data_IF_324941885944
#
_entry.id   IF_324941885944
#
_cell.length_a   1.000
_cell.length_b   1.000
_cell.length_c   1.000
_cell.angle_alpha   90.00
_cell.angle_beta   90.00
_cell.angle_gamma   90.00
#
_symmetry.space_group_name_H-M   'P 1'
#
loop_
_entity.id
_entity.type
_entity.pdbx_description
1 polymer ?
#
# COMPACT_ATOMS: atom_id res chain seq x y z
N UNK A 1 12.01 -1.94 14.13
CA UNK A 1 12.14 -2.08 12.05
C UNK A 1 11.38 -3.16 11.24
N UNK A 2 10.21 -2.78 10.77
CA UNK A 2 9.41 -4.32 10.42
C UNK A 2 10.70 -4.78 9.60
N UNK A 3 10.32 -6.31 9.64
CA UNK A 3 11.15 -7.39 9.22
C UNK A 3 10.50 -7.53 7.69
N UNK A 4 10.30 -6.57 6.89
CA UNK A 4 10.07 -6.96 5.59
C UNK A 4 10.71 -7.57 4.61
N UNK A 5 10.33 -8.33 3.70
CA UNK A 5 11.43 -8.84 3.02
C UNK A 5 10.42 -8.95 1.53
N UNK A 6 11.47 -9.48 0.29
CA UNK A 6 10.59 -9.58 -0.73
C UNK A 6 9.79 -10.87 -0.82
N UNK A 7 8.32 -10.73 -1.65
CA UNK A 7 7.97 -11.48 -1.58
C UNK A 7 6.77 -11.18 -0.44
N UNK A 8 6.69 -10.55 0.49
CA UNK A 8 6.20 -10.79 1.72
C UNK A 8 4.65 -9.97 1.22
N UNK A 9 3.56 -10.54 2.17
CA UNK A 9 2.23 -10.25 2.28
C UNK A 9 2.25 -9.02 2.93
N UNK A 10 1.96 -7.98 3.09
CA UNK A 10 1.81 -7.08 3.99
C UNK A 10 0.26 -5.71 3.64
N UNK A 11 -0.32 -6.15 5.09
CA UNK A 11 -1.71 -5.09 5.70
C UNK A 11 -0.93 -3.86 6.26
N UNK A 12 -1.37 -2.69 6.00
CA UNK A 12 -0.90 -1.63 6.79
C UNK A 12 -2.25 -0.86 6.89
N UNK A 13 -3.00 -0.91 8.19
CA UNK A 13 -3.92 -0.48 8.82
C UNK A 13 -4.26 0.95 9.08
N UNK A 14 -4.84 1.65 8.74
CA UNK A 14 -5.27 3.28 9.05
C UNK A 14 -3.73 3.86 7.93
N UNK A 15 -3.59 3.19 6.94
CA UNK A 15 -3.05 3.41 5.51
C UNK A 15 -2.70 4.93 5.60
N UNK A 16 -3.88 5.67 5.28
CA UNK A 16 -3.90 7.26 5.21
C UNK A 16 -4.00 7.23 3.86
N UNK A 17 -2.82 8.36 3.31
CA UNK A 17 -2.97 8.89 1.38
C UNK A 17 -2.02 7.57 1.30
N UNK A 18 -1.38 6.19 1.78
CA UNK A 18 -0.89 5.45 1.53
C UNK A 18 0.75 6.09 1.36
N UNK A 19 1.48 6.95 2.32
CA UNK A 19 2.78 7.80 2.29
C UNK A 19 3.88 5.98 2.42
N UNK A 20 3.50 5.15 3.38
CA UNK A 20 4.21 3.98 3.65
C UNK A 20 4.17 3.14 2.61
N UNK A 21 2.86 2.73 1.85
CA UNK A 21 3.16 1.95 0.68
C UNK A 21 4.11 1.93 -0.93
N UNK A 22 4.50 2.77 -0.94
CA UNK A 22 5.44 2.62 -1.46
C UNK A 22 7.02 2.19 -1.55
N UNK A 23 7.46 2.71 -0.18
CA UNK A 23 8.71 2.06 0.42
C UNK A 23 8.30 0.61 0.46
N UNK A 24 7.01 -0.05 1.16
CA UNK A 24 6.57 -1.15 1.65
C UNK A 24 6.74 -2.08 0.20
N UNK A 25 5.89 -1.31 -1.12
CA UNK A 25 5.99 -1.87 -2.75
C UNK A 25 7.67 -2.27 -3.13
N UNK A 26 8.26 -0.79 -2.86
CA UNK A 26 10.02 -1.34 -3.80
C UNK A 26 10.40 -2.43 -2.87
N UNK A 27 10.14 -3.00 -1.53
CA UNK A 27 10.84 -4.00 -0.69
C UNK A 27 10.18 -5.40 -1.31
N UNK A 28 9.23 -5.63 -1.32
CA UNK A 28 8.32 -6.36 -1.58
C UNK A 28 8.39 -7.21 -3.04
N UNK A 29 8.57 -6.34 -3.77
CA UNK A 29 8.49 -6.18 -5.26
C UNK A 29 7.06 -7.33 -5.81
N UNK A 30 7.42 -7.09 -7.07
CA UNK A 30 6.39 -7.73 -8.21
C UNK A 30 5.85 -9.21 -7.14
N UNK A 31 6.47 -10.03 -6.58
CA UNK A 31 5.95 -11.17 -6.19
C UNK A 31 5.65 -11.14 -4.99
N UNK A 32 5.28 -9.72 -4.00
CA UNK A 32 4.51 -9.33 -2.84
C UNK A 32 3.20 -8.78 -3.13
N UNK A 33 2.42 -8.36 -2.34
CA UNK A 33 1.34 -8.26 -1.86
C UNK A 33 1.22 -6.80 -1.01
N UNK A 34 0.86 -5.59 -1.56
CA UNK A 34 0.26 -4.57 -0.30
C UNK A 34 -0.99 -4.53 -0.45
N UNK A 35 -1.49 -4.34 1.01
CA UNK A 35 -3.49 -4.15 1.48
C UNK A 35 -3.05 -3.09 2.02
N UNK A 36 -3.88 -1.78 1.71
CA UNK A 36 -3.71 -0.82 2.95
C UNK A 36 -5.36 -0.78 3.18
N UNK A 37 -5.65 -0.78 4.39
CA UNK A 37 -7.48 -0.27 4.36
C UNK A 37 -6.91 1.19 5.50
N UNK A 38 -8.13 1.89 5.47
CA UNK A 38 -8.52 3.63 6.29
C UNK A 38 -9.57 3.90 6.24
N UNK A 39 -10.43 3.98 7.24
CA UNK A 39 -11.52 4.65 7.20
C UNK A 39 -12.27 5.59 6.97
N UNK A 40 -11.05 6.61 6.83
CA UNK A 40 -11.66 8.13 6.11
C UNK A 40 -11.29 7.55 4.53
N UNK A 41 -12.50 7.34 3.83
CA UNK A 41 -13.07 7.50 2.49
C UNK A 41 -12.47 8.70 1.48
N UNK A 42 -12.47 9.57 2.09
CA UNK A 42 -11.39 10.92 1.50
C UNK A 42 -10.34 10.26 1.26
N UNK A 43 -9.96 9.80 2.52
CA UNK A 43 -8.08 10.33 2.33
C UNK A 43 -7.64 8.53 1.52
N UNK A 44 -8.64 7.86 1.69
CA UNK A 44 -8.98 6.41 -0.03
C UNK A 44 -8.62 6.88 -1.32
N UNK A 45 -9.70 8.09 -1.44
CA UNK A 45 -9.47 8.46 -2.36
C UNK A 45 -7.99 9.12 -3.00
N UNK A 46 -7.86 10.04 -2.32
CA UNK A 46 -6.79 10.97 -2.34
C UNK A 46 -5.11 9.69 -2.36
N UNK A 47 -5.29 8.60 -1.97
CA UNK A 47 -4.50 7.51 -1.87
C UNK A 47 -4.34 7.08 -3.01
N UNK A 48 -6.06 6.95 -3.76
CA UNK A 48 -6.06 6.05 -5.30
C UNK A 48 -5.37 7.16 -6.62
N UNK A 49 -5.56 8.27 -6.29
CA UNK A 49 -5.28 9.32 -7.32
C UNK A 49 -3.62 9.53 -7.40
N UNK A 50 -3.13 9.36 -5.93
CA UNK A 50 -1.75 9.64 -6.00
C UNK A 50 -1.15 7.72 -6.87
N UNK A 51 -1.68 7.05 -6.44
CA UNK A 51 -1.00 5.52 -7.13
C UNK A 51 -1.88 5.36 -8.61
N UNK A 52 -2.62 6.53 -9.31
CA UNK A 52 -3.19 5.71 -10.54
C UNK A 52 -2.45 5.39 -11.35
N UNK A 53 -1.82 4.27 -12.35
CA UNK A 53 -1.05 3.54 -12.65
C UNK A 53 0.39 3.05 -11.86
N UNK A 54 0.00 2.79 -10.39
CA UNK A 54 1.00 2.05 -9.95
C UNK A 54 0.93 0.95 -10.00
N UNK A 55 1.90 -0.20 -9.06
CA UNK A 55 2.26 -1.42 -9.83
C UNK A 55 1.39 -2.43 -9.38
N UNK A 56 0.88 -3.48 -10.25
CA UNK A 56 -0.45 -4.26 -9.60
C UNK A 56 -0.46 -5.24 -8.56
N UNK A 57 0.86 -4.78 -7.38
CA UNK A 57 1.14 -5.23 -6.49
C UNK A 57 0.75 -4.77 -5.46
N UNK A 58 -0.52 -3.44 -5.75
CA UNK A 58 -0.65 -2.35 -4.61
C UNK A 58 -2.30 -2.06 -4.05
N UNK A 59 -2.92 -2.46 -3.46
CA UNK A 59 -4.00 -2.22 -3.62
C UNK A 59 -4.44 -1.54 -2.34
N UNK A 60 -5.71 -0.87 -2.18
CA UNK A 60 -5.95 0.70 -1.06
C UNK A 60 -7.51 0.37 -0.72
N UNK A 61 -7.87 0.07 0.23
CA UNK A 61 -9.41 -0.26 0.41
C UNK A 61 -10.07 0.68 1.20
N UNK A 62 -11.21 0.82 1.56
CA UNK A 62 -12.04 1.59 2.56
C UNK A 62 -12.08 0.50 3.92
#
# INVERSE_FOLDING_TARGET
>A
MMRIKKGDFVLDIDCGTGKQALNVAGIIGLAGKFTGIDPSSYRIELARKKFDGDPPSMSIFW
#
